data_IF_469414113774
#
_entry.id   IF_469414113774
#
_cell.length_a   1.000
_cell.length_b   1.000
_cell.length_c   1.000
_cell.angle_alpha   90.00
_cell.angle_beta   90.00
_cell.angle_gamma   90.00
#
_symmetry.space_group_name_H-M   'P 1'
#
loop_
_entity.id
_entity.type
_entity.pdbx_description
1 polymer ?
#
# COMPACT_ATOMS: atom_id res chain seq x y z
N UNK A 1 -24.79 31.14 43.14
CA UNK A 1 -23.42 30.04 42.96
C UNK A 1 -23.45 29.44 41.38
N UNK A 2 -22.77 30.29 41.05
CA UNK A 2 -22.27 29.71 39.30
C UNK A 2 -21.76 28.42 39.60
N UNK A 3 -21.63 27.49 39.17
CA UNK A 3 -20.73 26.37 39.65
C UNK A 3 -19.74 26.07 38.38
N UNK A 4 -18.96 26.42 38.46
CA UNK A 4 -18.05 26.62 37.59
C UNK A 4 -17.81 24.77 36.91
N UNK A 5 -18.59 24.29 35.98
CA UNK A 5 -17.69 22.63 35.84
C UNK A 5 -16.92 22.46 34.82
N UNK A 6 -15.58 22.55 35.23
CA UNK A 6 -14.13 22.22 34.64
C UNK A 6 -14.49 21.50 33.77
N UNK A 7 -14.79 21.73 32.42
CA UNK A 7 -14.65 21.12 31.05
C UNK A 7 -13.42 20.54 31.08
N UNK A 8 -12.96 19.33 31.45
CA UNK A 8 -11.78 18.33 30.90
C UNK A 8 -12.12 17.95 29.34
N UNK A 9 -11.74 18.80 28.65
CA UNK A 9 -11.87 17.87 27.08
C UNK A 9 -11.05 17.33 26.76
N UNK A 10 -10.91 15.94 27.37
CA UNK A 10 -9.82 14.52 26.34
C UNK A 10 -10.20 15.04 24.78
N UNK A 11 -9.49 16.04 24.52
CA UNK A 11 -8.62 15.44 22.78
C UNK A 11 -8.53 14.04 22.21
N UNK A 12 -9.19 13.49 21.97
CA UNK A 12 -8.46 12.12 21.86
C UNK A 12 -7.93 12.34 20.33
N UNK A 13 -6.23 12.35 20.29
CA UNK A 13 -5.27 12.36 19.09
C UNK A 13 -5.41 11.34 18.60
N UNK A 14 -6.39 11.25 17.26
CA UNK A 14 -6.84 10.25 16.78
C UNK A 14 -5.47 10.27 15.42
N UNK A 15 -4.36 9.06 15.66
CA UNK A 15 -2.89 9.31 14.87
C UNK A 15 -3.56 8.10 13.93
N UNK A 16 -4.34 8.97 12.62
CA UNK A 16 -4.04 8.40 11.73
C UNK A 16 -2.82 8.06 11.09
N UNK A 17 -2.79 7.02 11.36
CA UNK A 17 -1.17 6.29 10.45
C UNK A 17 -1.12 6.55 9.25
N UNK A 18 -0.33 7.79 8.81
CA UNK A 18 -0.08 7.49 7.56
C UNK A 18 0.74 6.65 7.26
N UNK A 19 0.90 5.68 7.43
CA UNK A 19 1.58 4.36 6.62
C UNK A 19 1.85 4.81 5.27
N UNK A 20 2.82 4.83 4.45
CA UNK A 20 3.23 4.53 3.15
C UNK A 20 2.76 3.38 2.92
N UNK A 21 1.71 3.60 1.50
CA UNK A 21 1.55 2.20 0.74
C UNK A 21 2.81 2.09 0.34
N UNK A 22 2.56 0.15 0.31
CA UNK A 22 3.96 -0.20 -0.33
C UNK A 22 4.05 -0.10 -1.73
N UNK A 23 4.69 -0.31 -2.98
CA UNK A 23 4.87 0.19 -4.17
C UNK A 23 5.35 -0.94 -4.83
N UNK A 24 5.48 -1.79 -6.24
CA UNK A 24 6.28 -2.36 -7.02
C UNK A 24 7.97 -1.82 -6.87
N UNK A 25 8.32 -0.72 -6.53
CA UNK A 25 9.67 -0.21 -6.33
C UNK A 25 9.96 -0.73 -5.13
N UNK A 26 9.32 -1.16 -4.02
CA UNK A 26 9.86 -1.95 -2.83
C UNK A 26 10.03 -2.87 -3.05
N UNK A 27 9.85 -3.84 -3.92
CA UNK A 27 10.06 -5.16 -3.98
C UNK A 27 11.69 -5.69 -5.16
N UNK A 28 12.29 -6.62 -4.66
CA UNK A 28 13.39 -6.68 -6.16
C UNK A 28 12.80 -7.75 -7.12
N UNK A 29 12.26 -8.60 -6.68
CA UNK A 29 11.21 -9.09 -8.17
C UNK A 29 9.75 -9.41 -7.69
N UNK A 30 9.24 -9.73 -8.92
CA UNK A 30 7.68 -10.18 -8.98
C UNK A 30 7.02 -10.85 -7.87
N UNK A 31 8.08 -12.36 -7.73
CA UNK A 31 7.75 -13.48 -6.91
C UNK A 31 6.95 -12.29 -5.35
N UNK A 32 8.20 -11.78 -4.82
CA UNK A 32 7.84 -11.23 -3.26
C UNK A 32 6.97 -9.78 -3.58
N UNK A 33 6.35 -9.31 -4.87
CA UNK A 33 5.58 -8.55 -4.72
C UNK A 33 4.50 -9.49 -5.24
N UNK A 34 4.22 -10.48 -5.77
CA UNK A 34 2.77 -11.28 -5.44
C UNK A 34 2.52 -11.96 -4.39
N UNK A 35 3.65 -12.33 -3.76
CA UNK A 35 3.55 -13.19 -2.16
C UNK A 35 2.90 -11.74 -1.13
N UNK A 36 3.47 -10.52 -1.25
CA UNK A 36 2.68 -9.74 -0.34
C UNK A 36 1.21 -9.01 -0.83
N UNK A 37 0.78 -9.11 -2.22
CA UNK A 37 -0.53 -9.37 -3.23
C UNK A 37 -1.40 -9.99 -2.27
N UNK A 38 -0.89 -11.69 -2.71
CA UNK A 38 -1.43 -12.43 -2.02
C UNK A 38 -2.34 -12.41 -0.30
N UNK A 39 -1.22 -12.35 0.76
CA UNK A 39 -1.17 -12.17 1.86
C UNK A 39 -1.98 -10.83 2.70
N UNK A 40 -1.30 -9.66 1.82
CA UNK A 40 -2.03 -8.47 2.50
C UNK A 40 -3.60 -7.91 1.46
N UNK A 41 -4.46 -8.51 0.65
CA UNK A 41 -4.73 -8.25 -0.39
C UNK A 41 -4.73 -7.61 -0.86
N UNK A 42 -3.35 -6.34 -1.63
CA UNK A 42 -2.79 -5.59 -1.85
C UNK A 42 -3.05 -5.72 -3.63
N UNK A 43 -4.44 -5.63 -3.88
CA UNK A 43 -4.63 -5.90 -5.44
C UNK A 43 -4.23 -4.21 -6.45
N UNK A 44 -4.17 -3.27 -5.18
CA UNK A 44 -3.38 -1.82 -6.07
C UNK A 44 -1.79 -1.86 -6.98
N UNK A 45 -1.21 -3.53 -6.71
CA UNK A 45 -0.21 -3.85 -6.91
C UNK A 45 -0.17 -4.29 -8.44
N UNK A 46 -0.95 -4.87 -8.57
CA UNK A 46 -1.85 -5.24 -10.34
C UNK A 46 -2.65 -4.58 -10.56
N UNK A 47 -2.17 -3.81 -11.56
CA UNK A 47 -2.70 -2.51 -12.31
C UNK A 47 -3.53 -3.08 -12.82
N UNK A 48 -3.47 -3.75 -14.04
CA UNK A 48 -4.20 -4.04 -15.05
C UNK A 48 -5.53 -5.28 -14.52
N UNK A 49 -4.90 -5.68 -13.55
CA UNK A 49 -6.18 -6.75 -12.98
C UNK A 49 -5.93 -7.98 -13.68
N UNK A 50 -4.73 -8.36 -13.51
CA UNK A 50 -4.85 -9.85 -14.60
C UNK A 50 -4.61 -10.98 -13.91
N UNK A 51 -4.26 -10.28 -12.12
CA UNK A 51 -3.92 -11.67 -11.29
C UNK A 51 -1.98 -11.21 -10.85
N UNK A 52 -1.53 -10.95 -11.79
CA UNK A 52 0.05 -10.90 -11.50
C UNK A 52 0.51 -9.03 -11.03
N UNK A 53 0.50 -9.55 -9.82
CA UNK A 53 1.47 -8.01 -8.94
C UNK A 53 2.44 -7.72 -9.65
N UNK A 54 2.86 -6.57 -10.06
CA UNK A 54 4.14 -6.03 -10.61
C UNK A 54 5.13 -6.71 -11.66
N UNK A 55 4.07 -6.81 -12.80
CA UNK A 55 4.53 -7.72 -13.56
C UNK A 55 6.09 -6.69 -14.79
N UNK A 56 6.20 -5.92 -13.96
CA UNK A 56 7.48 -5.39 -14.96
C UNK A 56 8.58 -5.44 -14.07
N UNK A 57 8.46 -6.15 -12.60
CA UNK A 57 9.37 -6.84 -11.87
C UNK A 57 10.39 -7.86 -12.59
N UNK A 58 11.60 -7.66 -12.26
CA UNK A 58 12.45 -9.09 -12.69
C UNK A 58 11.58 -10.31 -11.98
N UNK A 59 11.35 -11.72 -13.35
CA UNK A 59 10.47 -12.59 -13.07
C UNK A 59 8.78 -12.48 -13.43
N UNK A 60 8.48 -11.33 -13.95
CA UNK A 60 7.38 -11.25 -14.38
C UNK A 60 7.22 -10.96 -15.78
N UNK A 61 5.77 -11.38 -16.31
CA UNK A 61 5.31 -11.93 -17.78
C UNK A 61 5.67 -10.18 -18.75
N UNK A 62 5.84 -9.29 -18.52
CA UNK A 62 6.11 -8.23 -18.82
C UNK A 62 7.32 -7.47 -18.74
N UNK A 63 8.29 -8.38 -17.76
CA UNK A 63 9.88 -7.94 -17.53
C UNK A 63 10.51 -7.47 -19.08
N UNK A 64 11.09 -6.63 -19.04
CA UNK A 64 12.05 -5.86 -19.81
C UNK A 64 10.93 -4.97 -21.41
N UNK A 65 10.13 -5.45 -21.55
CA UNK A 65 8.90 -5.02 -22.36
C UNK A 65 8.59 -3.58 -22.29
N UNK A 66 8.20 -2.83 -23.50
CA UNK A 66 7.78 -1.80 -23.74
C UNK A 66 7.14 -1.40 -22.56
N UNK A 67 5.87 -1.82 -22.52
CA UNK A 67 4.98 -1.33 -21.61
C UNK A 67 5.63 -1.40 -20.42
N UNK A 68 6.45 -1.32 -19.91
CA UNK A 68 7.60 -1.34 -18.40
C UNK A 68 8.14 0.33 -18.30
N UNK A 69 8.51 0.70 -19.85
CA UNK A 69 9.23 1.95 -19.92
C UNK A 69 8.55 3.49 -19.71
N UNK A 70 6.91 3.12 -19.00
CA UNK A 70 6.53 4.29 -19.46
C UNK A 70 6.71 5.07 -18.19
#
# INVERSE_FOLDING_TARGET
MKKILLGVSLFTLSYDSLAARVRCSDFATQDEAQQYMRENGANYLDRDKDGEACECLPGGSKYGSSVCRR
#
